data_IF_576753656601
#
_entry.id   IF_576753656601
#
_cell.length_a   1.000
_cell.length_b   1.000
_cell.length_c   1.000
_cell.angle_alpha   90.00
_cell.angle_beta   90.00
_cell.angle_gamma   90.00
#
_symmetry.space_group_name_H-M   'P 1'
#
loop_
_entity.id
_entity.type
_entity.pdbx_description
1 polymer ?
#
# COMPACT_ATOMS: atom_id res chain seq x y z
N UNK A 1 -16.71 20.86 2.28
CA UNK A 1 -15.86 19.66 1.86
C UNK A 1 -16.56 18.67 0.71
N UNK A 2 -16.34 18.88 -0.60
CA UNK A 2 -16.96 18.28 -1.30
C UNK A 2 -16.70 16.59 -1.77
N UNK A 3 -16.45 15.96 -2.32
CA UNK A 3 -16.31 14.25 -2.62
C UNK A 3 -15.29 14.42 -2.04
N UNK A 4 -14.17 14.98 -3.26
CA UNK A 4 -12.99 15.11 -3.56
C UNK A 4 -11.44 15.09 -2.42
N UNK A 5 -12.31 16.75 -1.69
CA UNK A 5 -11.42 17.09 -0.79
C UNK A 5 -11.69 15.92 0.43
N UNK A 6 -12.31 15.58 0.74
CA UNK A 6 -12.90 14.30 1.77
C UNK A 6 -12.12 12.91 1.51
N UNK A 7 -11.62 12.72 -0.08
CA UNK A 7 -11.07 11.44 -0.38
C UNK A 7 -9.35 11.76 -0.14
N UNK A 8 -9.37 12.92 -0.78
CA UNK A 8 -7.90 13.81 -0.12
C UNK A 8 -7.22 13.64 1.10
N UNK A 9 -8.26 14.28 1.75
CA UNK A 9 -8.32 14.15 3.36
C UNK A 9 -7.49 12.74 3.96
N UNK A 10 -8.67 11.64 3.61
CA UNK A 10 -8.69 10.46 3.60
C UNK A 10 -7.20 9.53 3.35
N UNK A 11 -6.70 10.09 2.07
CA UNK A 11 -5.77 9.38 1.57
C UNK A 11 -4.30 9.81 2.45
N UNK A 12 -4.03 11.37 2.63
CA UNK A 12 -3.20 11.79 3.70
C UNK A 12 -3.72 11.50 5.01
N UNK A 13 -4.77 10.92 5.33
CA UNK A 13 -4.85 10.34 6.52
C UNK A 13 -3.90 8.94 6.81
N UNK A 14 -4.30 8.03 5.96
CA UNK A 14 -3.85 6.79 5.27
C UNK A 14 -2.40 6.44 5.69
N UNK A 15 -1.72 7.55 4.77
CA UNK A 15 -0.60 7.98 4.88
C UNK A 15 -0.07 7.86 5.62
N UNK A 16 -0.76 8.92 6.85
CA UNK A 16 0.27 9.07 8.18
C UNK A 16 0.00 7.96 9.15
N UNK A 17 -0.95 6.65 9.17
CA UNK A 17 -1.27 6.20 10.07
C UNK A 17 -0.21 4.81 9.73
N UNK A 18 0.24 4.49 8.50
CA UNK A 18 0.86 3.45 7.94
C UNK A 18 2.39 3.89 8.08
N UNK A 19 2.69 5.35 8.09
CA UNK A 19 3.86 5.63 8.83
C UNK A 19 4.36 5.25 10.57
N UNK A 20 3.20 5.29 11.31
CA UNK A 20 3.53 5.23 12.40
C UNK A 20 3.63 4.19 12.48
N UNK A 21 2.73 2.96 11.94
CA UNK A 21 2.28 1.54 12.55
C UNK A 21 3.48 0.90 11.80
N UNK A 22 4.74 1.47 11.43
CA UNK A 22 5.82 0.96 10.82
C UNK A 22 5.32 0.24 9.96
N UNK A 23 4.38 0.16 9.58
CA UNK A 23 4.13 -0.40 8.07
C UNK A 23 4.11 0.04 6.58
N UNK A 24 4.50 1.20 6.89
CA UNK A 24 4.88 2.36 5.75
C UNK A 24 6.44 1.26 5.56
N UNK A 25 6.92 0.40 4.76
CA UNK A 25 7.96 0.48 4.06
C UNK A 25 8.21 1.30 2.83
N UNK A 26 9.11 1.92 2.53
CA UNK A 26 9.25 2.77 2.02
C UNK A 26 8.92 2.44 0.40
N UNK A 27 8.48 1.15 -0.27
CA UNK A 27 7.77 1.42 -0.93
C UNK A 27 5.78 1.94 -1.15
N UNK A 28 5.27 1.66 -0.43
CA UNK A 28 3.87 1.99 -0.12
C UNK A 28 3.62 3.27 -0.34
N UNK A 29 2.77 3.39 -0.90
CA UNK A 29 2.12 4.56 -1.50
C UNK A 29 0.25 4.53 -1.52
N UNK A 30 -0.19 5.80 -1.92
CA UNK A 30 -1.50 5.70 -2.08
C UNK A 30 -1.51 6.38 -2.96
N UNK A 31 -2.42 6.83 -4.44
CA UNK A 31 -2.35 7.14 -5.27
C UNK A 31 -3.70 7.44 -6.00
N UNK A 32 -4.45 8.20 -6.37
CA UNK A 32 -5.66 8.74 -7.30
C UNK A 32 -5.27 8.59 -8.40
N UNK A 33 -6.63 7.69 -8.72
CA UNK A 33 -6.89 7.05 -10.41
C UNK A 33 -8.35 7.50 -10.52
N UNK A 34 -8.82 9.14 -11.17
CA UNK A 34 -9.83 9.40 -11.07
C UNK A 34 -10.56 9.60 -9.74
N UNK A 35 -11.57 8.60 -9.55
CA UNK A 35 -11.70 8.64 -8.07
C UNK A 35 -12.18 7.25 -7.77
N UNK A 36 -10.84 7.12 -8.01
CA UNK A 36 -10.41 5.70 -6.86
C UNK A 36 -9.40 5.79 -6.69
N UNK A 37 -8.90 5.36 -5.23
CA UNK A 37 -7.91 5.30 -4.52
C UNK A 37 -6.86 3.97 -4.81
N UNK A 38 -5.54 3.83 -4.66
CA UNK A 38 -4.61 2.94 -5.34
C UNK A 38 -3.76 2.78 -4.29
N UNK A 39 -3.80 1.80 -3.32
CA UNK A 39 -2.60 1.46 -2.34
C UNK A 39 -1.99 0.75 -3.14
N UNK A 40 -0.37 1.17 -3.27
CA UNK A 40 0.69 0.41 -4.12
C UNK A 40 1.61 0.03 -3.46
N UNK A 41 2.29 -0.77 -3.93
CA UNK A 41 4.10 -1.01 -3.20
C UNK A 41 4.65 -2.02 -2.98
N UNK A 42 5.51 -2.24 -2.64
CA UNK A 42 6.41 -3.72 -2.18
C UNK A 42 6.16 -3.77 -0.98
N UNK A 43 5.96 -5.07 -0.17
CA UNK A 43 5.90 -5.25 1.11
C UNK A 43 6.83 -6.67 1.73
N UNK A 44 7.69 -6.51 2.73
CA UNK A 44 8.50 -7.75 3.12
C UNK A 44 7.91 -9.15 2.96
N UNK A 45 6.52 -9.51 3.14
CA UNK A 45 6.09 -10.34 3.62
C UNK A 45 4.42 -9.97 3.37
N UNK A 46 3.52 -11.42 3.56
CA UNK A 46 2.18 -11.44 3.81
C UNK A 46 1.31 -10.62 5.13
N UNK A 47 2.35 -10.94 5.65
CA UNK A 47 2.15 -10.07 7.57
C UNK A 47 1.96 -8.58 7.27
N UNK A 48 2.95 -8.02 6.65
CA UNK A 48 3.12 -6.68 6.58
C UNK A 48 1.99 -6.36 5.42
N UNK A 49 1.60 -7.09 4.13
CA UNK A 49 0.47 -7.40 3.27
C UNK A 49 -1.01 -6.85 4.37
N UNK A 50 -0.91 -7.96 4.55
CA UNK A 50 -2.05 -7.78 5.67
C UNK A 50 -2.29 -7.14 6.16
N UNK A 51 -1.46 -6.29 7.15
CA UNK A 51 -1.97 -5.04 8.38
C UNK A 51 -1.68 -3.80 7.05
N UNK A 52 -1.26 -3.64 6.10
CA UNK A 52 -0.90 -2.25 4.88
C UNK A 52 -2.54 -2.67 4.74
N UNK A 53 -3.67 -3.61 4.20
CA UNK A 53 -4.52 -4.10 3.66
C UNK A 53 -6.07 -3.82 5.06
N UNK A 54 -5.83 -4.09 5.60
CA UNK A 54 -6.47 -3.85 7.30
C UNK A 54 -6.72 -2.44 7.13
N UNK A 55 -5.60 -1.68 7.49
CA UNK A 55 -5.42 -0.30 7.97
C UNK A 55 -6.29 0.28 6.89
N UNK A 56 -6.03 -0.01 5.18
CA UNK A 56 -6.26 1.14 4.15
C UNK A 56 -7.82 0.66 4.20
N UNK A 57 -8.60 -0.64 4.01
CA UNK A 57 -9.84 -0.75 4.42
C UNK A 57 -10.66 0.06 5.53
N UNK A 58 -10.31 0.15 6.47
CA UNK A 58 -10.58 1.04 7.38
C UNK A 58 -10.82 2.22 7.38
N UNK A 59 -9.23 3.03 6.95
CA UNK A 59 -9.58 4.50 6.79
C UNK A 59 -10.37 5.01 4.97
N UNK A 60 -10.30 3.89 4.19
CA UNK A 60 -11.11 4.48 2.89
C UNK A 60 -12.15 3.78 2.98
N UNK A 61 -12.92 3.32 3.95
CA UNK A 61 -14.39 2.30 4.50
C UNK A 61 -15.22 3.15 3.72
N UNK A 62 -16.10 3.23 2.80
CA UNK A 62 -16.95 3.47 1.75
C UNK A 62 -16.27 4.46 0.80
N UNK A 63 -15.16 4.28 0.33
CA UNK A 63 -14.80 5.42 -0.80
C UNK A 63 -14.45 3.64 -2.04
N UNK A 64 -14.32 4.06 -3.04
CA UNK A 64 -14.27 3.22 -4.08
C UNK A 64 -12.58 3.03 -4.32
N UNK A 65 -11.55 1.89 -4.10
CA UNK A 65 -10.22 1.61 -3.50
C UNK A 65 -9.97 -0.19 -3.97
N UNK A 66 -8.39 0.10 -4.50
CA UNK A 66 -8.04 -1.16 -5.19
C UNK A 66 -6.54 -1.14 -4.27
N UNK A 67 -6.10 -2.20 -4.33
CA UNK A 67 -4.65 -2.62 -3.81
C UNK A 67 -3.57 -3.22 -5.05
N UNK A 68 -2.71 -2.72 -5.34
CA UNK A 68 -1.31 -3.18 -6.37
C UNK A 68 -0.36 -3.82 -4.71
N UNK A 69 -0.46 -4.23 -4.41
CA UNK A 69 0.74 -4.51 -3.56
C UNK A 69 1.27 -6.29 -3.75
N UNK A 70 2.60 -5.96 -3.67
CA UNK A 70 3.73 -6.93 -4.31
C UNK A 70 4.58 -7.60 -2.85
N UNK A 71 4.36 -8.84 -2.55
CA UNK A 71 5.36 -9.32 -1.39
C UNK A 71 6.30 -10.01 -2.13
N UNK A 72 7.58 -9.12 -1.71
CA UNK A 72 8.64 -9.57 -2.21
C UNK A 72 9.67 -10.14 -0.69
N UNK A 73 10.35 -11.34 -1.11
CA UNK A 73 11.28 -11.53 0.05
C UNK A 73 12.36 -11.57 -0.32
N UNK A 74 13.23 -10.50 0.59
CA UNK A 74 14.57 -10.71 -0.13
C UNK A 74 15.22 -12.20 0.43
N UNK A 75 15.14 -13.04 -0.69
CA UNK A 75 15.68 -14.30 -0.88
C UNK A 75 16.85 -13.67 -1.79
N UNK A 76 17.90 -14.65 -1.41
CA UNK A 76 18.88 -14.59 -2.61
C UNK A 76 18.53 -15.23 -3.90
N UNK A 77 18.46 -14.79 -5.06
CA UNK A 77 17.89 -15.43 -6.27
C UNK A 77 18.15 -16.84 -6.48
N UNK A 78 17.29 -17.37 -7.09
CA UNK A 78 16.71 -18.29 -6.92
C UNK A 78 18.05 -19.77 -7.69
N UNK A 79 18.19 -19.00 -8.44
CA UNK A 79 19.22 -19.25 -9.80
C UNK A 79 20.43 -18.78 -9.82
N UNK A 80 21.59 -19.62 -9.56
CA UNK A 80 23.32 -20.18 -10.08
C UNK A 80 22.99 -19.24 -11.07
N UNK A 81 23.33 -18.29 -11.46
CA UNK A 81 24.31 -17.55 -12.66
C UNK A 81 25.19 -18.93 -13.45
N UNK A 82 24.72 -19.77 -14.55
CA UNK A 82 25.67 -20.84 -15.18
C UNK A 82 26.54 -19.89 -16.10
N UNK A 83 27.92 -19.31 -15.69
CA UNK A 83 28.45 -18.58 -16.96
C UNK A 83 29.27 -20.03 -17.28
N UNK A 84 28.89 -20.02 -18.65
CA UNK A 84 29.54 -20.74 -19.97
C UNK A 84 30.48 -19.80 -20.81
#
# INVERSE_FOLDING_TARGET
MTGSEITEYRIQHLLDRLAREETAEIGVRVEMHGARAVVRGRVTDEECRTAVLRVAGEELAGLDWYDDLTVSRPGPPDHSEELS
#
